data_IF_250138973866
#
_entry.id   IF_250138973866
#
_cell.length_a   1.000
_cell.length_b   1.000
_cell.length_c   1.000
_cell.angle_alpha   90.00
_cell.angle_beta   90.00
_cell.angle_gamma   90.00
#
_symmetry.space_group_name_H-M   'P 1'
#
loop_
_entity.id
_entity.type
_entity.pdbx_description
1 polymer ?
#
# COMPACT_ATOMS: atom_id res chain seq x y z
N UNK A 1 15.34 -23.71 4.16
CA UNK A 1 16.13 -23.17 2.95
C UNK A 1 15.99 -23.41 1.68
N UNK A 2 15.21 -22.66 0.97
CA UNK A 2 14.34 -23.23 -0.25
C UNK A 2 16.06 -23.82 -1.65
N UNK A 3 15.70 -24.44 -1.91
CA UNK A 3 16.92 -24.65 -3.10
C UNK A 3 16.43 -24.29 -4.67
N UNK A 4 17.12 -23.41 -4.56
CA UNK A 4 17.22 -22.30 -5.89
C UNK A 4 17.53 -22.95 -7.11
N UNK A 5 16.94 -23.90 -7.57
CA UNK A 5 17.24 -24.79 -8.70
C UNK A 5 17.19 -24.08 -9.66
N UNK A 6 18.06 -23.33 -10.59
CA UNK A 6 18.30 -22.49 -11.79
C UNK A 6 18.29 -23.23 -12.73
N UNK A 7 17.23 -22.86 -13.22
CA UNK A 7 17.08 -23.56 -14.67
C UNK A 7 17.39 -22.19 -16.08
N UNK A 8 18.07 -23.40 -16.84
CA UNK A 8 18.45 -22.35 -17.55
C UNK A 8 17.87 -22.23 -19.56
N UNK A 9 18.09 -21.69 -20.14
CA UNK A 9 17.12 -21.98 -21.56
C UNK A 9 18.51 -21.54 -22.43
N UNK A 10 18.41 -21.89 -23.71
CA UNK A 10 19.32 -21.67 -24.63
C UNK A 10 18.74 -20.46 -25.41
N UNK A 11 19.85 -19.59 -25.81
CA UNK A 11 19.85 -18.23 -26.49
C UNK A 11 20.64 -18.71 -28.65
N UNK A 12 19.44 -17.51 -29.05
CA UNK A 12 19.96 -17.53 -29.99
C UNK A 12 21.50 -17.93 -30.74
N UNK A 13 22.33 -17.21 -29.84
CA UNK A 13 23.85 -17.63 -29.84
C UNK A 13 24.43 -18.73 -29.77
N UNK A 14 23.46 -19.61 -28.76
CA UNK A 14 24.01 -20.92 -28.58
C UNK A 14 24.80 -20.78 -26.77
N UNK A 15 24.29 -19.57 -26.33
CA UNK A 15 24.80 -19.09 -25.29
C UNK A 15 23.42 -19.55 -23.59
N UNK A 16 23.93 -19.96 -22.85
CA UNK A 16 22.85 -20.33 -22.09
C UNK A 16 22.94 -19.25 -20.80
N UNK A 17 21.26 -19.08 -20.81
CA UNK A 17 20.60 -17.84 -19.78
C UNK A 17 19.84 -18.52 -18.82
N UNK A 18 19.70 -17.92 -17.88
CA UNK A 18 19.05 -18.24 -16.39
C UNK A 18 17.74 -17.92 -16.88
N UNK A 19 16.76 -18.83 -16.54
CA UNK A 19 15.64 -18.41 -16.34
C UNK A 19 14.86 -17.43 -15.03
N UNK A 20 14.77 -16.21 -15.27
CA UNK A 20 14.58 -14.65 -14.46
C UNK A 20 13.39 -14.94 -14.13
N UNK A 21 12.53 -15.45 -13.09
CA UNK A 21 11.74 -14.89 -12.53
C UNK A 21 11.36 -14.00 -11.51
N UNK A 22 11.30 -12.23 -12.03
CA UNK A 22 10.52 -11.76 -11.58
C UNK A 22 9.53 -12.01 -10.29
N UNK A 23 9.64 -11.93 -9.30
CA UNK A 23 9.03 -11.50 -7.79
C UNK A 23 7.77 -11.01 -8.62
N UNK A 24 6.17 -11.92 -8.61
CA UNK A 24 5.24 -10.76 -9.22
C UNK A 24 5.17 -9.47 -7.94
N UNK A 25 4.61 -8.25 -8.13
CA UNK A 25 4.43 -7.56 -7.04
C UNK A 25 3.54 -7.77 -6.53
N UNK A 26 3.45 -8.20 -4.85
CA UNK A 26 2.34 -8.32 -4.66
C UNK A 26 0.95 -6.94 -4.21
N UNK A 27 1.73 -5.95 -4.47
CA UNK A 27 0.83 -4.76 -4.35
C UNK A 27 0.90 -3.53 -5.41
N UNK A 28 0.04 -3.58 -6.30
CA UNK A 28 0.49 -2.24 -7.32
C UNK A 28 -0.14 -0.89 -6.54
N UNK A 29 0.99 -0.07 -7.33
CA UNK A 29 0.56 1.17 -7.02
C UNK A 29 -1.01 1.56 -7.61
N UNK A 30 -1.01 1.56 -8.67
CA UNK A 30 -2.93 1.37 -8.94
C UNK A 30 -3.82 1.30 -7.78
N UNK A 31 -3.73 0.45 -6.95
CA UNK A 31 -4.97 0.10 -5.73
C UNK A 31 -4.58 0.86 -4.71
N UNK A 32 -3.68 1.77 -4.64
CA UNK A 32 -3.85 2.78 -3.29
C UNK A 32 -4.74 4.04 -2.67
N UNK A 33 -5.22 3.94 -2.05
CA UNK A 33 -6.17 4.94 -1.39
C UNK A 33 -5.36 6.69 -1.44
N UNK A 34 -6.43 7.16 -0.84
CA UNK A 34 -5.88 8.70 -0.81
C UNK A 34 -4.67 8.83 0.59
N UNK A 35 -4.45 8.17 1.41
CA UNK A 35 -3.71 8.52 2.33
C UNK A 35 -2.42 7.79 2.13
N UNK A 36 -2.14 6.39 1.47
CA UNK A 36 -0.87 6.68 0.61
C UNK A 36 -0.48 7.85 -0.56
N UNK A 37 -1.56 8.05 -1.44
CA UNK A 37 -0.84 8.86 -2.55
C UNK A 37 -0.34 10.51 -1.67
N UNK A 38 -1.13 10.68 -0.19
CA UNK A 38 -0.40 12.15 0.58
C UNK A 38 0.89 11.61 0.88
N UNK A 39 1.19 10.09 1.70
CA UNK A 39 2.25 9.70 2.61
C UNK A 39 3.36 9.42 1.15
N UNK A 40 3.06 9.58 0.17
CA UNK A 40 4.10 9.74 -0.80
C UNK A 40 4.61 10.40 -1.49
N UNK A 41 3.70 11.58 -1.53
CA UNK A 41 4.39 13.14 -1.79
C UNK A 41 4.89 13.63 -0.62
N UNK A 42 4.33 13.48 0.69
CA UNK A 42 5.38 13.77 1.70
C UNK A 42 6.48 12.96 1.70
N UNK A 43 6.96 12.14 1.51
CA UNK A 43 8.25 11.45 1.74
C UNK A 43 8.78 11.64 0.36
N UNK A 44 8.76 11.85 -0.62
CA UNK A 44 9.19 12.57 -2.05
C UNK A 44 9.94 13.78 -1.69
N UNK A 45 9.05 14.49 -1.30
CA UNK A 45 9.39 16.37 -0.73
C UNK A 45 10.23 16.36 0.58
N UNK A 46 9.76 15.72 1.39
CA UNK A 46 10.77 15.55 2.32
C UNK A 46 11.99 14.59 2.70
N UNK A 47 11.39 13.64 2.17
CA UNK A 47 13.10 12.55 2.92
C UNK A 47 12.92 12.09 1.24
N UNK A 48 13.41 12.41 -0.07
CA UNK A 48 13.50 12.00 -1.03
C UNK A 48 14.31 10.96 -1.28
N UNK A 49 15.68 10.72 -0.38
CA UNK A 49 16.62 9.56 -0.82
C UNK A 49 16.13 8.35 0.15
N UNK A 50 15.02 8.21 1.08
CA UNK A 50 13.90 7.13 1.18
C UNK A 50 12.83 6.28 0.20
N UNK A 51 12.11 7.65 -0.45
CA UNK A 51 11.18 7.23 -1.83
C UNK A 51 12.33 6.95 -2.51
N UNK A 52 13.58 7.48 -3.31
CA UNK A 52 13.87 6.43 -4.27
C UNK A 52 14.74 5.09 -3.52
N UNK A 53 15.23 4.90 -2.53
CA UNK A 53 15.35 3.22 -2.01
C UNK A 53 14.13 2.48 -2.23
N UNK A 54 12.63 3.13 -1.68
CA UNK A 54 11.50 2.23 -1.87
C UNK A 54 11.70 2.00 -2.98
N UNK A 55 11.29 2.49 -3.90
CA UNK A 55 11.09 2.63 -5.72
C UNK A 55 11.77 1.91 -6.08
N UNK A 56 13.37 2.11 -6.09
CA UNK A 56 14.34 1.25 -6.41
C UNK A 56 14.15 -0.42 -6.28
N UNK A 57 13.96 -0.67 -4.89
CA UNK A 57 13.54 -2.13 -4.46
C UNK A 57 12.44 -2.15 -4.88
N UNK A 58 11.45 -1.55 -5.43
CA UNK A 58 9.47 -2.35 -5.75
C UNK A 58 9.01 -2.15 -4.48
N UNK A 59 9.43 -1.75 -3.04
CA UNK A 59 8.77 -1.63 -1.93
C UNK A 59 8.08 -0.76 -1.77
N UNK A 60 7.95 0.08 -2.66
CA UNK A 60 7.18 1.70 -2.74
C UNK A 60 5.87 1.20 -1.85
N UNK A 61 5.07 0.31 -2.72
CA UNK A 61 3.85 0.08 -3.31
C UNK A 61 3.45 -0.41 -1.46
N UNK A 62 3.94 -1.12 -1.46
CA UNK A 62 3.77 -2.29 0.30
C UNK A 62 3.69 -1.39 1.65
N UNK A 63 5.03 -0.53 1.40
CA UNK A 63 5.02 0.97 2.40
C UNK A 63 4.13 1.68 2.71
N UNK A 64 3.50 2.44 1.37
CA UNK A 64 2.70 3.02 1.14
C UNK A 64 0.80 2.51 1.34
N UNK A 65 1.28 0.90 1.13
CA UNK A 65 -0.14 0.08 1.37
C UNK A 65 0.07 0.07 3.15
N UNK A 66 0.68 0.02 4.07
CA UNK A 66 0.93 -0.02 5.49
C UNK A 66 0.32 1.16 6.05
N UNK A 67 1.10 2.06 5.46
CA UNK A 67 0.49 3.58 5.95
C UNK A 67 -0.78 3.60 5.66
N UNK A 68 -1.40 3.44 4.57
CA UNK A 68 -2.83 3.50 4.08
C UNK A 68 -3.74 2.99 5.23
N UNK A 69 -3.50 1.96 5.65
CA UNK A 69 -4.18 0.65 6.58
C UNK A 69 -4.20 0.86 8.10
N UNK A 70 -2.84 1.96 8.39
CA UNK A 70 -2.96 2.64 9.83
C UNK A 70 -3.50 3.93 9.53
N UNK A 71 -3.65 4.87 8.79
CA UNK A 71 -4.52 5.90 8.80
C UNK A 71 -5.76 5.41 8.78
N UNK A 72 -6.55 4.37 7.85
CA UNK A 72 -7.44 4.03 8.07
C UNK A 72 -8.05 3.64 9.39
N UNK A 73 -7.02 2.85 10.09
CA UNK A 73 -7.75 2.46 11.21
C UNK A 73 -7.76 3.70 12.56
N UNK A 74 -6.93 4.78 12.42
CA UNK A 74 -6.67 6.05 13.00
C UNK A 74 -7.84 7.25 12.28
N UNK A 75 -8.55 6.78 11.12
CA UNK A 75 -9.96 7.45 11.10
C UNK A 75 -11.09 6.61 11.52
N UNK A 76 -10.92 5.60 11.73
CA UNK A 76 -12.31 4.46 12.07
C UNK A 76 -11.87 4.95 13.64
N UNK A 77 -10.58 4.69 14.10
CA UNK A 77 -11.09 5.31 15.85
C UNK A 77 -10.87 6.67 15.98
N UNK A 78 -11.01 7.56 15.29
CA UNK A 78 -11.58 9.07 15.55
C UNK A 78 -12.84 9.00 15.04
N UNK A 79 -13.90 8.69 14.21
CA UNK A 79 -14.80 8.53 14.05
C UNK A 79 -15.68 8.37 14.95
N UNK A 80 -15.32 6.94 15.65
CA UNK A 80 -15.96 6.26 16.73
C UNK A 80 -16.37 7.03 17.87
N UNK A 81 -14.99 7.75 18.28
CA UNK A 81 -15.11 8.59 19.43
C UNK A 81 -16.04 9.96 19.11
N UNK A 82 -15.93 10.67 17.88
CA UNK A 82 -16.78 11.39 17.71
C UNK A 82 -18.48 11.02 17.92
N UNK A 83 -18.31 9.89 17.04
CA UNK A 83 -20.20 9.22 17.57
C UNK A 83 -19.88 8.79 19.46
N UNK A 84 -19.36 8.55 20.06
CA UNK A 84 -19.75 8.11 21.34
C UNK A 84 -19.55 9.85 22.29
N UNK A 85 -19.15 10.51 21.15
CA UNK A 85 -19.38 11.97 22.44
C UNK A 85 -20.90 12.65 21.54
N UNK A 86 -21.44 12.06 20.41
CA UNK A 86 -22.16 13.09 19.77
C UNK A 86 -22.79 11.91 18.99
N UNK A 87 -24.12 11.13 19.42
CA UNK A 87 -25.04 10.50 19.21
C UNK A 87 -25.70 10.60 18.15
N UNK A 88 -26.20 10.02 17.65
CA UNK A 88 -27.22 10.34 16.68
C UNK A 88 -28.25 10.57 17.40
N UNK A 89 -30.13 11.10 16.71
CA UNK A 89 -31.15 11.26 17.40
C UNK A 89 -31.53 9.79 17.30
N UNK A 90 -31.76 8.82 16.08
CA UNK A 90 -31.97 7.79 15.73
C UNK A 90 -31.19 7.37 15.19
N UNK A 91 -30.75 6.10 16.25
CA UNK A 91 -29.41 5.11 15.61
C UNK A 91 -29.69 4.14 14.22
N UNK A 92 -31.07 4.42 14.48
CA UNK A 92 -31.76 3.19 12.68
C UNK A 92 -32.09 4.46 11.37
N UNK A 93 -31.86 5.60 11.65
CA UNK A 93 -31.47 6.76 10.80
C UNK A 93 -30.23 6.80 9.79
N UNK A 94 -30.57 6.29 8.84
CA UNK A 94 -29.00 5.72 7.69
C UNK A 94 -28.47 7.54 7.63
N UNK A 95 -29.68 7.96 7.55
CA UNK A 95 -29.82 9.55 6.94
C UNK A 95 -28.77 10.68 7.51
N UNK A 96 -29.53 10.00 9.22
CA UNK A 96 -28.93 10.83 10.83
C UNK A 96 -27.13 10.08 10.45
N UNK A 97 -27.23 9.10 10.47
CA UNK A 97 -25.75 8.64 10.49
C UNK A 97 -25.02 8.98 9.54
N UNK A 98 -25.32 8.49 8.09
CA UNK A 98 -24.41 9.69 7.24
C UNK A 98 -24.27 11.09 7.10
N UNK A 99 -24.87 11.53 7.83
CA UNK A 99 -24.44 13.32 8.06
C UNK A 99 -23.11 13.37 9.34
N UNK A 100 -23.03 12.15 10.56
CA UNK A 100 -22.21 12.25 11.22
C UNK A 100 -20.83 11.54 10.57
N UNK A 101 -20.98 11.56 9.47
CA UNK A 101 -19.71 10.31 8.71
C UNK A 101 -19.39 11.67 7.52
#
# INVERSE_FOLDING_TARGET
MAEITMTYHEGADGMLYPLLTAPEETVSMTNLGKFAVRAMEYLKENHNDRYRTLKRFGKLAEKMQEVENEANRMMDELENSYLKNNPPGDRNSTMEMWQLR
#
